data_IF_052396149364
#
_entry.id   IF_052396149364
#
_cell.length_a   1.000
_cell.length_b   1.000
_cell.length_c   1.000
_cell.angle_alpha   90.00
_cell.angle_beta   90.00
_cell.angle_gamma   90.00
#
_symmetry.space_group_name_H-M   'P 1'
#
loop_
_entity.id
_entity.type
_entity.pdbx_description
1 polymer ?
#
# COMPACT_ATOMS: atom_id res chain seq x y z
N UNK A 1 3.14 27.84 16.48
CA UNK A 1 3.10 26.66 16.24
C UNK A 1 3.86 26.33 15.21
N UNK A 2 4.39 24.86 15.45
CA UNK A 2 5.12 24.16 14.26
C UNK A 2 4.20 23.68 13.28
N UNK A 3 5.22 24.00 12.11
CA UNK A 3 4.13 23.43 10.82
C UNK A 3 4.69 21.91 10.76
N UNK A 4 3.31 20.96 10.65
CA UNK A 4 3.59 20.00 10.99
C UNK A 4 3.22 19.14 9.23
N UNK A 5 4.06 18.62 8.96
CA UNK A 5 4.64 18.08 7.46
C UNK A 5 3.49 16.92 7.67
N UNK A 6 3.17 16.35 6.47
CA UNK A 6 2.02 14.77 6.70
C UNK A 6 3.44 14.20 6.58
N UNK A 7 3.15 12.60 7.64
CA UNK A 7 4.52 11.83 7.81
C UNK A 7 4.31 11.32 6.31
N UNK A 8 5.47 10.20 6.30
CA UNK A 8 5.27 9.28 5.76
C UNK A 8 4.11 8.25 5.10
N UNK A 9 3.49 8.31 6.38
CA UNK A 9 2.11 7.03 6.65
C UNK A 9 0.74 7.87 6.08
N UNK A 10 0.99 8.95 6.26
CA UNK A 10 0.37 9.44 5.43
C UNK A 10 -0.20 10.02 4.12
N UNK A 11 1.53 10.49 3.69
CA UNK A 11 1.18 10.36 1.85
C UNK A 11 0.98 8.86 1.60
N UNK A 12 1.37 8.08 2.08
CA UNK A 12 1.26 6.64 1.41
C UNK A 12 0.38 6.45 1.20
N UNK A 13 -0.95 6.36 2.19
CA UNK A 13 -1.98 6.38 2.58
C UNK A 13 -2.70 7.02 1.33
N UNK A 14 -2.34 8.14 0.95
CA UNK A 14 -3.19 9.20 -0.09
C UNK A 14 -2.79 8.17 -1.63
N UNK A 15 -1.51 7.94 -1.62
CA UNK A 15 -0.96 7.24 -2.55
C UNK A 15 -1.56 5.59 -3.00
N UNK A 16 -2.30 5.08 -2.07
CA UNK A 16 -2.43 3.99 -2.10
C UNK A 16 -3.85 3.75 -2.30
N UNK A 17 -4.55 5.21 -2.05
CA UNK A 17 -6.25 5.26 -2.45
C UNK A 17 -6.27 5.76 -4.04
N UNK A 18 -5.10 6.78 -4.33
CA UNK A 18 -5.08 6.96 -6.14
C UNK A 18 -4.31 6.07 -6.73
N UNK A 19 -3.90 4.53 -6.44
CA UNK A 19 -3.06 3.60 -7.24
C UNK A 19 -4.29 2.73 -7.30
N UNK A 20 -4.89 2.29 -6.45
CA UNK A 20 -5.95 1.06 -6.16
C UNK A 20 -7.70 1.55 -6.35
N UNK A 21 -8.47 0.96 -7.05
CA UNK A 21 -9.85 1.45 -7.49
C UNK A 21 -10.67 1.15 -6.15
N UNK A 22 -11.60 1.38 -5.88
CA UNK A 22 -12.69 1.10 -4.80
C UNK A 22 -12.67 -0.11 -4.29
N UNK A 23 -13.02 -1.39 -5.23
CA UNK A 23 -13.02 -2.66 -4.98
C UNK A 23 -11.96 -3.12 -4.71
N UNK A 24 -10.96 -2.64 -5.06
CA UNK A 24 -9.41 -3.31 -4.46
C UNK A 24 -9.00 -2.65 -2.45
N UNK A 25 -9.33 -1.28 -2.61
CA UNK A 25 -9.38 -0.62 -1.70
C UNK A 25 -9.76 -1.64 -0.44
N UNK A 26 -11.24 -1.79 -0.74
CA UNK A 26 -12.55 -2.02 0.31
C UNK A 26 -11.61 -3.46 0.82
N UNK A 27 -11.08 -4.13 0.18
CA UNK A 27 -10.38 -5.47 0.57
C UNK A 27 -8.90 -5.75 0.87
N UNK A 28 -8.41 -4.47 1.18
CA UNK A 28 -6.79 -4.20 1.46
C UNK A 28 -7.05 -2.95 2.37
N UNK A 29 -5.97 -3.39 3.40
CA UNK A 29 -5.58 -2.36 4.32
C UNK A 29 -3.75 -2.32 4.43
N UNK A 30 -3.51 -0.74 4.05
CA UNK A 30 -2.52 -0.15 4.35
C UNK A 30 -1.86 -0.39 5.67
N UNK A 31 -1.13 -1.16 6.48
CA UNK A 31 -0.25 -1.30 7.50
C UNK A 31 0.91 -0.20 7.48
N UNK A 32 1.58 -0.16 6.99
CA UNK A 32 2.39 0.87 7.16
C UNK A 32 3.77 0.86 6.25
N UNK A 33 4.87 1.65 6.47
CA UNK A 33 6.55 1.37 5.92
C UNK A 33 7.13 1.05 6.52
N UNK A 34 8.33 0.65 6.33
CA UNK A 34 9.48 0.52 6.93
C UNK A 34 10.55 -0.02 6.07
N UNK A 35 11.19 0.50 6.69
CA UNK A 35 13.07 0.39 5.78
C UNK A 35 12.79 -0.45 4.02
N UNK A 36 11.55 0.92 3.63
CA UNK A 36 11.21 0.84 1.85
C UNK A 36 10.68 -0.30 1.94
N UNK A 37 9.83 -0.94 2.70
CA UNK A 37 8.81 -1.99 2.68
C UNK A 37 7.41 -1.59 3.01
N UNK A 38 6.66 -1.86 1.97
CA UNK A 38 4.91 -1.72 2.11
C UNK A 38 4.29 -3.07 2.98
N UNK A 39 4.10 -2.62 3.98
CA UNK A 39 3.07 -3.81 4.64
C UNK A 39 1.47 -3.59 4.13
N UNK A 40 1.02 -4.26 4.05
CA UNK A 40 -0.16 -4.63 3.47
C UNK A 40 -1.35 -5.48 3.73
N UNK A 41 -2.40 -5.68 4.83
CA UNK A 41 -3.31 -6.59 4.55
C UNK A 41 -4.51 -6.72 3.78
N UNK A 42 -4.54 -8.28 3.63
CA UNK A 42 -5.75 -8.42 2.88
C UNK A 42 -6.84 -9.33 3.28
N UNK A 43 -8.27 -9.20 3.02
CA UNK A 43 -9.53 -9.86 3.68
C UNK A 43 -9.76 -11.22 3.53
N UNK A 44 -8.93 -11.86 2.40
CA UNK A 44 -9.20 -13.02 2.12
C UNK A 44 -7.92 -14.02 1.31
N UNK A 45 -7.83 -15.11 1.07
CA UNK A 45 -6.91 -15.56 0.16
C UNK A 45 -7.04 -15.41 -1.10
N UNK A 46 -8.60 -15.36 -1.59
CA UNK A 46 -8.61 -15.06 -3.59
C UNK A 46 -8.50 -13.49 -3.51
N UNK A 47 -8.36 -12.49 -2.23
CA UNK A 47 -7.75 -11.41 -2.78
C UNK A 47 -6.85 -10.97 -2.67
N UNK A 48 -6.03 -12.15 -1.94
CA UNK A 48 -3.91 -12.44 -1.71
C UNK A 48 -3.25 -12.40 -2.77
N UNK A 49 -4.10 -13.23 -3.45
CA UNK A 49 -3.53 -14.11 -5.07
C UNK A 49 -3.95 -12.88 -6.05
N UNK A 50 -5.30 -12.35 -6.37
CA UNK A 50 -5.38 -10.64 -6.71
C UNK A 50 -4.38 -9.74 -6.73
N UNK A 51 -3.92 -9.38 -5.58
CA UNK A 51 -2.82 -8.24 -5.04
C UNK A 51 -1.39 -8.80 -5.78
N UNK A 52 -1.65 -10.05 -5.38
CA UNK A 52 0.42 -10.67 -6.00
C UNK A 52 0.81 -10.39 -7.16
N UNK A 53 -0.73 -10.83 -8.39
CA UNK A 53 -0.64 -10.52 -9.50
C UNK A 53 -0.40 -9.34 -9.92
N UNK A 54 -1.04 -8.21 -9.23
CA UNK A 54 -1.09 -7.01 -9.81
C UNK A 54 0.26 -6.42 -8.96
N UNK A 55 1.03 -6.91 -7.82
CA UNK A 55 2.08 -6.73 -7.04
C UNK A 55 3.34 -5.61 -8.04
N UNK A 56 3.67 -5.70 -9.09
CA UNK A 56 4.60 -5.58 -9.74
C UNK A 56 4.35 -3.90 -10.45
N UNK A 57 3.00 -3.97 -10.87
CA UNK A 57 2.45 -2.54 -11.07
C UNK A 57 1.71 -1.84 -9.91
N UNK A 58 1.55 -2.13 -8.81
CA UNK A 58 1.20 -1.88 -7.93
C UNK A 58 2.55 -0.87 -7.58
N UNK A 59 3.85 -1.71 -6.97
CA UNK A 59 5.18 -1.24 -6.64
C UNK A 59 5.63 -0.54 -7.52
N UNK A 60 5.79 -0.34 -9.14
CA UNK A 60 6.14 0.18 -10.02
C UNK A 60 4.98 2.03 -9.61
N UNK A 61 3.95 1.89 -9.37
CA UNK A 61 3.39 3.20 -9.17
C UNK A 61 3.96 3.62 -8.02
N UNK A 62 3.99 2.58 -6.66
CA UNK A 62 4.20 3.72 -6.12
C UNK A 62 5.89 3.83 -6.08
N UNK A 63 6.52 3.71 -6.79
CA UNK A 63 7.72 4.08 -6.71
C UNK A 63 7.67 5.37 -7.50
N UNK A 64 7.12 5.64 -8.05
CA UNK A 64 7.03 6.77 -8.95
C UNK A 64 6.78 7.92 -8.16
N UNK A 65 6.40 7.43 -6.76
CA UNK A 65 6.03 8.95 -5.51
C UNK A 65 6.58 8.70 -4.58
N UNK A 66 6.72 7.64 -4.36
CA UNK A 66 7.78 7.10 -2.84
C UNK A 66 9.51 6.26 -3.64
N UNK A 67 10.42 7.15 -4.07
CA UNK A 67 11.40 6.57 -4.70
C UNK A 67 12.17 5.45 -4.03
N UNK A 68 11.81 5.67 -2.47
CA UNK A 68 12.57 4.73 -1.39
C UNK A 68 11.51 3.75 -1.29
N UNK A 69 10.85 3.34 -2.03
CA UNK A 69 10.01 2.10 -1.54
C UNK A 69 10.63 1.48 -2.85
N UNK A 70 11.03 -0.31 -2.00
CA UNK A 70 11.41 -1.58 -2.68
C UNK A 70 10.69 -2.20 -2.55
N UNK A 71 10.10 -2.34 -1.87
CA UNK A 71 9.17 -4.07 -1.83
C UNK A 71 7.68 -3.57 -1.27
N UNK A 72 6.76 -4.48 -2.13
CA UNK A 72 5.22 -4.51 -1.24
C UNK A 72 5.34 -6.10 -0.60
N UNK A 73 4.24 -5.83 0.45
CA UNK A 73 4.16 -7.29 0.60
C UNK A 73 2.43 -7.24 0.99
N UNK A 74 1.86 -8.58 0.67
CA UNK A 74 0.16 -8.77 1.01
C UNK A 74 0.46 -10.08 1.79
N UNK A 75 -0.36 -9.70 2.82
CA UNK A 75 -0.58 -10.38 3.75
C UNK A 75 -2.53 -11.06 3.95
N UNK A 76 -3.02 -12.28 4.17
CA UNK A 76 -4.25 -12.43 4.86
C UNK A 76 -4.14 -11.91 6.14
N UNK A 77 -5.25 -10.89 6.49
CA UNK A 77 -5.46 -10.75 8.12
C UNK A 77 -7.18 -9.66 8.35
N UNK A 78 -6.91 -9.58 9.52
CA UNK A 78 -8.16 -8.87 9.57
C UNK A 78 -8.31 -7.19 9.11
N UNK A 79 -8.97 -6.93 8.58
CA UNK A 79 -9.34 -5.33 8.37
C UNK A 79 -10.18 -4.54 9.35
#
# INVERSE_FOLDING_TARGET
MAQRQPDAQHQLEQAWTEILDDKKRAHTRLVGIRDGKVSVLVDSPAWLYQMNINKDMILKKLREKFPEVIQVQFKVGKL
#
